data_IF_800566567833
#
_entry.id   IF_800566567833
#
_cell.length_a   1.000
_cell.length_b   1.000
_cell.length_c   1.000
_cell.angle_alpha   90.00
_cell.angle_beta   90.00
_cell.angle_gamma   90.00
#
_symmetry.space_group_name_H-M   'P 1'
#
loop_
_entity.id
_entity.type
_entity.pdbx_description
1 polymer ?
#
# COMPACT_ATOMS: atom_id res chain seq x y z
N UNK A 1 4.16 -18.48 30.34
CA UNK A 1 4.29 -17.09 30.40
C UNK A 1 4.40 -16.44 29.10
N UNK A 2 5.45 -16.68 27.88
CA UNK A 2 5.26 -16.69 26.67
C UNK A 2 3.69 -15.98 25.75
N UNK A 3 3.31 -17.29 26.43
CA UNK A 3 2.10 -17.17 25.58
C UNK A 3 1.19 -15.69 26.04
N UNK A 4 1.49 -15.32 27.36
CA UNK A 4 0.76 -13.62 27.57
C UNK A 4 1.17 -12.83 27.19
N UNK A 5 2.78 -13.11 26.84
CA UNK A 5 3.58 -12.22 26.21
C UNK A 5 3.00 -11.82 24.93
N UNK A 6 2.85 -12.66 23.79
CA UNK A 6 2.40 -12.66 22.82
C UNK A 6 1.05 -12.26 22.51
N UNK A 7 -0.04 -12.62 23.39
CA UNK A 7 -1.82 -11.78 23.57
C UNK A 7 -1.52 -10.94 23.87
N UNK A 8 -0.64 -10.37 24.95
CA UNK A 8 -0.45 -8.44 24.91
C UNK A 8 -0.12 -8.14 23.68
N UNK A 9 0.48 -8.24 23.32
CA UNK A 9 0.98 -7.63 22.04
C UNK A 9 0.01 -7.37 21.44
N UNK A 10 -0.66 -8.49 20.60
CA UNK A 10 -1.49 -8.60 19.97
C UNK A 10 -2.54 -7.41 20.25
N UNK A 11 -2.85 -8.29 21.30
CA UNK A 11 -3.94 -6.71 22.20
C UNK A 11 -3.57 -5.40 22.36
N UNK A 12 -2.47 -4.94 22.27
CA UNK A 12 -2.08 -3.63 22.04
C UNK A 12 -2.13 -2.98 20.68
N UNK A 13 -2.76 -3.58 19.73
CA UNK A 13 -3.18 -2.80 18.74
C UNK A 13 -4.03 -1.79 18.66
N UNK A 14 -3.78 -0.79 18.18
CA UNK A 14 -4.75 0.58 18.30
C UNK A 14 -5.86 0.33 17.09
N UNK A 15 -7.00 0.73 17.65
CA UNK A 15 -8.09 1.04 17.03
C UNK A 15 -7.73 2.31 15.83
N UNK A 16 -7.76 2.09 14.60
CA UNK A 16 -7.36 3.27 13.49
C UNK A 16 -8.62 3.34 12.59
N UNK A 17 -9.92 3.85 13.05
CA UNK A 17 -11.06 3.59 11.88
C UNK A 17 -10.52 4.32 10.45
N UNK A 18 -9.76 5.59 10.46
CA UNK A 18 -9.31 6.66 9.71
C UNK A 18 -7.71 6.42 9.58
N UNK A 19 -7.57 6.23 8.26
CA UNK A 19 -6.23 6.60 8.21
C UNK A 19 -5.73 6.46 6.81
N UNK A 20 -4.57 6.17 6.42
CA UNK A 20 -4.03 6.52 4.87
C UNK A 20 -3.38 5.11 4.31
N UNK A 21 -3.83 5.29 2.80
CA UNK A 21 -3.37 4.42 1.97
C UNK A 21 -2.20 5.02 1.35
N UNK A 22 -1.07 4.91 1.17
CA UNK A 22 0.07 4.79 0.15
C UNK A 22 0.16 3.89 -0.59
N UNK A 23 0.00 4.24 -2.29
CA UNK A 23 0.17 3.44 -2.91
C UNK A 23 1.56 3.93 -3.45
N UNK A 24 2.73 3.01 -3.95
CA UNK A 24 3.94 3.41 -4.92
C UNK A 24 3.54 2.41 -5.96
N UNK A 25 3.44 2.79 -7.29
CA UNK A 25 3.40 1.93 -8.24
C UNK A 25 3.96 2.38 -9.18
N UNK A 26 5.33 1.30 -9.80
CA UNK A 26 6.12 1.43 -11.02
C UNK A 26 5.84 0.80 -12.08
N UNK A 27 6.06 0.68 -13.28
CA UNK A 27 6.27 -0.43 -14.29
C UNK A 27 6.32 -1.81 -14.07
N UNK A 28 7.84 -2.13 -12.72
CA UNK A 28 7.64 -3.52 -12.17
C UNK A 28 7.06 -3.90 -11.10
N UNK A 29 6.35 -3.50 -10.18
CA UNK A 29 5.92 -3.18 -8.86
C UNK A 29 4.68 -2.38 -8.46
N UNK A 30 4.60 -2.81 -7.16
CA UNK A 30 3.20 -1.79 -6.61
C UNK A 30 3.66 -2.40 -5.42
N UNK A 31 3.64 -1.63 -4.58
CA UNK A 31 3.84 -1.56 -2.42
C UNK A 31 2.49 -1.01 -2.23
N UNK A 32 2.15 -1.48 -1.56
CA UNK A 32 0.62 -1.13 -0.87
C UNK A 32 1.17 -0.75 0.91
N UNK A 33 1.24 0.95 1.71
CA UNK A 33 1.14 0.83 2.65
C UNK A 33 0.03 1.09 3.14
N UNK A 34 -0.99 0.92 4.19
CA UNK A 34 -1.32 1.38 4.99
C UNK A 34 -1.13 1.80 6.51
N UNK A 35 -1.47 3.32 7.18
CA UNK A 35 -0.82 4.19 7.83
C UNK A 35 -1.49 4.58 8.68
N UNK A 36 -1.26 5.32 9.81
CA UNK A 36 -2.28 5.98 10.46
C UNK A 36 -2.82 7.31 9.68
N UNK A 37 -3.51 8.14 10.75
CA UNK A 37 -3.31 9.60 10.35
C UNK A 37 -1.69 10.35 10.68
N UNK A 38 -0.93 9.67 11.48
CA UNK A 38 -0.12 10.69 11.89
C UNK A 38 1.59 9.54 10.71
N UNK A 39 1.23 8.70 9.95
CA UNK A 39 1.99 8.49 9.28
C UNK A 39 2.51 7.15 9.50
N UNK A 40 2.56 6.86 10.69
CA UNK A 40 2.89 5.65 11.13
C UNK A 40 2.37 3.96 10.30
N UNK A 41 3.36 3.42 9.80
CA UNK A 41 2.76 2.20 9.36
C UNK A 41 2.17 0.92 9.80
N UNK A 42 0.74 0.84 9.71
CA UNK A 42 0.28 -0.20 10.25
C UNK A 42 0.44 -1.95 9.41
N UNK A 43 0.28 -1.76 8.01
CA UNK A 43 0.14 -3.04 7.28
C UNK A 43 1.23 -2.40 6.05
N UNK A 44 1.38 -3.35 5.43
CA UNK A 44 2.71 -3.29 4.08
C UNK A 44 2.05 -4.92 3.53
N UNK A 45 2.04 -4.44 1.66
CA UNK A 45 2.16 -5.35 1.19
C UNK A 45 2.35 -5.20 -0.25
N UNK A 46 3.19 -6.08 -1.56
CA UNK A 46 3.54 -5.56 -2.41
C UNK A 46 3.43 -6.77 -3.73
N UNK A 47 3.43 -6.66 -4.82
CA UNK A 47 3.01 -7.58 -5.99
C UNK A 47 4.20 -8.95 -5.41
N UNK A 48 5.52 -8.44 -5.29
CA UNK A 48 6.09 -9.43 -4.80
C UNK A 48 6.09 -10.42 -3.37
N UNK A 49 5.40 -9.70 -2.63
CA UNK A 49 5.30 -10.21 -1.32
C UNK A 49 3.75 -11.01 -1.44
N UNK A 50 3.28 -11.11 -2.80
CA UNK A 50 2.08 -11.84 -3.06
C UNK A 50 2.61 -13.13 -4.00
N UNK A 51 3.90 -13.45 -4.15
CA UNK A 51 4.23 -14.70 -5.11
C UNK A 51 4.36 -14.03 -6.53
N UNK A 52 4.13 -13.08 -6.93
CA UNK A 52 4.13 -12.33 -8.33
C UNK A 52 5.93 -12.14 -8.84
N UNK A 53 6.58 -12.81 -9.59
CA UNK A 53 7.73 -12.75 -10.30
C UNK A 53 7.94 -11.97 -11.64
N UNK A 54 9.38 -11.33 -11.99
CA UNK A 54 9.79 -10.23 -12.72
C UNK A 54 8.10 -9.26 -13.44
N UNK A 55 8.07 -9.50 -15.06
CA UNK A 55 7.32 -8.23 -15.47
C UNK A 55 6.18 -8.57 -14.83
N UNK A 56 5.42 -9.45 -14.24
CA UNK A 56 3.85 -10.20 -13.58
C UNK A 56 3.64 -8.82 -12.24
N UNK A 57 4.88 -8.68 -11.78
CA UNK A 57 4.97 -7.26 -10.26
C UNK A 57 4.26 -6.49 -10.74
N UNK A 58 4.09 -5.72 -12.21
CA UNK A 58 4.09 -4.62 -12.56
C UNK A 58 2.44 -4.37 -13.24
N UNK A 59 2.06 -5.52 -13.26
CA UNK A 59 0.50 -5.96 -13.61
C UNK A 59 -0.35 -5.49 -13.21
N UNK A 60 -1.81 -5.07 -13.71
CA UNK A 60 -2.81 -4.56 -12.63
C UNK A 60 -3.81 -5.08 -11.71
N UNK A 61 -3.55 -6.72 -12.27
CA UNK A 61 -3.94 -7.55 -11.22
C UNK A 61 -2.87 -8.04 -9.65
N UNK A 62 -1.71 -8.30 -9.90
CA UNK A 62 -0.55 -7.67 -9.02
C UNK A 62 -1.65 -6.80 -8.02
N UNK A 63 -1.51 -5.80 -8.59
CA UNK A 63 -1.39 -4.45 -7.66
C UNK A 63 -2.61 -5.31 -6.69
N UNK A 64 -3.72 -5.37 -7.66
CA UNK A 64 -5.21 -5.70 -6.72
C UNK A 64 -4.98 -6.52 -5.83
N UNK A 65 -4.01 -7.62 -6.09
CA UNK A 65 -4.03 -8.35 -4.78
C UNK A 65 -2.88 -8.18 -3.64
N UNK A 66 -2.10 -7.06 -3.98
CA UNK A 66 -1.65 -6.58 -3.07
C UNK A 66 -2.15 -5.59 -2.07
N UNK A 67 -2.85 -4.94 -2.91
CA UNK A 67 -3.88 -4.47 -2.15
C UNK A 67 -5.21 -4.57 -1.21
N UNK A 68 -5.47 -5.97 -1.63
CA UNK A 68 -6.32 -6.56 -0.93
C UNK A 68 -5.53 -7.64 0.29
N UNK A 69 -4.81 -8.16 0.03
CA UNK A 69 -3.63 -8.55 1.62
C UNK A 69 -3.46 -7.21 2.26
N UNK A 70 -3.21 -6.38 1.98
CA UNK A 70 -3.02 -4.95 2.60
C UNK A 70 -4.39 -4.71 3.70
N UNK A 71 -5.12 -4.73 2.76
CA UNK A 71 -6.65 -3.86 2.93
C UNK A 71 -6.96 -4.95 3.97
N UNK A 72 -7.35 -6.34 4.14
CA UNK A 72 -7.76 -7.29 5.00
C UNK A 72 -7.12 -7.17 6.15
N UNK A 73 -5.34 -6.90 6.37
CA UNK A 73 -4.79 -7.31 7.43
C UNK A 73 -5.06 -5.88 7.91
N UNK A 74 -5.13 -4.78 7.60
CA UNK A 74 -5.97 -3.31 8.39
C UNK A 74 -6.99 -2.98 8.85
N UNK A 75 -7.80 -4.12 7.88
CA UNK A 75 -9.30 -4.16 8.87
C UNK A 75 -9.33 -5.50 9.55
N UNK A 76 -8.89 -5.93 9.84
CA UNK A 76 -8.92 -6.85 10.95
C UNK A 76 -7.88 -7.00 11.78
N UNK A 77 -6.89 -6.07 11.74
CA UNK A 77 -5.89 -5.82 13.11
C UNK A 77 -5.98 -4.56 13.38
N UNK A 78 -6.61 -3.58 12.52
CA UNK A 78 -6.92 -2.18 13.02
C UNK A 78 -8.31 -1.17 13.20
N UNK A 79 -9.60 -2.26 12.93
CA UNK A 79 -10.21 -2.00 12.01
C UNK A 79 -10.49 -0.36 11.07
N UNK A 80 -9.75 -0.42 10.18
CA UNK A 80 -9.39 0.45 9.25
C UNK A 80 -10.84 0.43 8.45
N UNK A 81 -11.62 1.46 8.30
CA UNK A 81 -12.45 1.84 7.64
C UNK A 81 -12.49 3.48 6.85
N UNK A 82 -12.10 4.01 6.68
CA UNK A 82 -11.78 5.45 5.72
C UNK A 82 -10.44 5.17 5.61
N UNK A 83 -9.94 5.77 4.15
CA UNK A 83 -8.62 6.35 4.01
C UNK A 83 -8.89 7.18 3.52
N UNK A 84 -7.49 8.06 3.44
CA UNK A 84 -6.94 9.18 2.23
C UNK A 84 -5.89 8.48 1.57
N UNK A 85 -6.27 8.42 0.36
CA UNK A 85 -5.26 7.52 -0.78
C UNK A 85 -4.28 8.45 -1.47
N UNK A 86 -2.61 8.69 -0.69
CA UNK A 86 -1.68 9.02 -1.71
C UNK A 86 -0.91 7.88 -2.53
N UNK A 87 -0.88 8.79 -3.93
CA UNK A 87 -0.35 7.94 -5.41
C UNK A 87 0.91 8.06 -5.17
N UNK A 88 1.61 7.86 -5.81
CA UNK A 88 3.11 7.60 -5.82
C UNK A 88 3.43 6.95 -7.04
N UNK A 89 3.75 7.70 -8.54
CA UNK A 89 4.29 6.80 -9.28
C UNK A 89 3.39 6.70 -10.51
N UNK A 90 3.90 6.25 -11.88
CA UNK A 90 2.88 6.06 -12.92
C UNK A 90 2.45 4.42 -13.20
N UNK A 91 2.97 3.69 -12.32
CA UNK A 91 2.77 2.29 -13.17
C UNK A 91 1.01 1.82 -13.15
N UNK A 92 0.94 0.47 -13.65
CA UNK A 92 -0.51 0.34 -14.14
C UNK A 92 -1.50 -0.11 -12.84
N UNK A 93 -0.94 -0.38 -12.02
CA UNK A 93 -1.47 -0.91 -10.34
C UNK A 93 -2.13 0.34 -9.85
N UNK A 94 -1.81 1.36 -9.98
CA UNK A 94 -2.42 3.19 -9.28
C UNK A 94 -4.19 2.41 -9.20
N UNK A 95 -5.17 2.37 -9.84
CA UNK A 95 -6.26 2.24 -9.89
C UNK A 95 -6.56 0.85 -9.60
N UNK A 96 -6.44 -0.38 -9.90
CA UNK A 96 -5.99 -1.22 -9.20
C UNK A 96 -6.66 -1.44 -7.90
N UNK A 97 -5.55 -1.03 -7.61
CA UNK A 97 -5.46 -1.24 -5.93
C UNK A 97 -6.01 -0.57 -5.05
N UNK A 98 -6.98 1.22 -5.70
CA UNK A 98 -7.80 2.00 -4.98
C UNK A 98 -8.97 0.84 -4.88
N UNK A 99 -9.50 0.62 -6.24
CA UNK A 99 -10.53 -0.47 -6.13
C UNK A 99 -10.55 -1.23 -5.51
N UNK A 100 -9.41 -1.99 -5.32
CA UNK A 100 -9.68 -3.42 -4.43
C UNK A 100 -9.90 -2.80 -3.28
N UNK A 101 -9.97 -1.73 -2.32
CA UNK A 101 -11.01 -1.34 -1.16
C UNK A 101 -11.72 -1.60 -1.16
N UNK A 102 -13.07 -1.34 -2.45
CA UNK A 102 -14.44 -1.24 -2.14
C UNK A 102 -14.49 -2.71 -2.03
N UNK A 103 -13.74 -3.70 -2.21
CA UNK A 103 -14.28 -5.31 -1.58
C UNK A 103 -14.50 -5.33 -0.08
N UNK A 104 -13.63 -4.86 0.41
CA UNK A 104 -13.51 -5.22 2.23
C UNK A 104 -14.19 -3.48 2.69
N UNK A 105 -14.86 -3.03 2.12
CA UNK A 105 -16.06 -1.63 2.34
C UNK A 105 -15.39 -0.68 3.23
N UNK A 106 -13.83 -0.70 3.06
CA UNK A 106 -13.34 0.51 2.98
C UNK A 106 -13.46 1.92 2.29
N UNK A 107 -14.14 3.13 2.90
CA UNK A 107 -14.42 4.24 2.24
C UNK A 107 -13.07 5.09 1.40
N UNK A 108 -13.01 5.40 0.47
CA UNK A 108 -11.94 6.60 0.47
C UNK A 108 -12.45 8.02 0.57
N UNK A 109 -11.74 8.90 1.17
CA UNK A 109 -12.40 10.39 1.24
C UNK A 109 -11.56 11.03 0.24
N UNK A 110 -10.23 10.93 0.16
CA UNK A 110 -9.74 11.55 -1.31
C UNK A 110 -8.69 10.86 -1.26
N UNK A 111 -8.11 11.44 -2.78
CA UNK A 111 -6.74 10.90 -3.81
C UNK A 111 -6.38 11.85 -4.01
N UNK A 112 -4.97 11.82 -3.65
CA UNK A 112 -3.78 12.63 -4.05
C UNK A 112 -2.65 12.11 -4.81
N UNK A 113 -2.13 12.95 -5.86
CA UNK A 113 -1.41 11.86 -6.52
C UNK A 113 -0.16 12.88 -5.63
N UNK A 114 1.17 12.14 -5.65
CA UNK A 114 2.27 12.66 -4.78
C UNK A 114 3.48 12.38 -5.85
N UNK A 115 3.54 12.18 -7.02
CA UNK A 115 4.59 11.99 -7.72
C UNK A 115 5.64 13.00 -7.77
N UNK A 116 6.74 12.78 -7.21
CA UNK A 116 7.59 13.70 -7.14
C UNK A 116 7.99 13.61 -8.87
N UNK A 117 8.55 15.09 -8.67
CA UNK A 117 8.68 15.99 -10.17
C UNK A 117 9.75 16.46 -10.13
N UNK A 118 11.36 16.26 -10.81
CA UNK A 118 12.77 17.01 -10.82
C UNK A 118 12.48 18.42 -11.20
N UNK A 119 12.91 19.29 -10.63
CA UNK A 119 12.75 20.88 -11.58
C UNK A 119 14.51 20.62 -11.16
N UNK A 120 15.15 19.90 -12.58
CA UNK A 120 16.38 20.23 -12.95
C UNK A 120 17.30 19.70 -12.12
N UNK A 121 17.19 18.72 -10.85
CA UNK A 121 17.53 18.12 -9.61
C UNK A 121 18.13 17.38 -10.06
N UNK A 122 19.13 16.52 -9.69
CA UNK A 122 20.15 15.39 -9.59
C UNK A 122 19.91 14.71 -11.22
N UNK A 123 21.29 15.07 -11.80
CA UNK A 123 21.21 14.37 -13.24
C UNK A 123 21.02 12.77 -13.12
N UNK A 124 19.76 12.62 -14.25
CA UNK A 124 20.15 10.94 -14.30
C UNK A 124 21.05 10.46 -14.59
N UNK A 125 20.61 8.60 -14.21
CA UNK A 125 22.01 7.66 -14.38
C UNK A 125 22.16 7.72 -15.82
N UNK A 126 22.89 6.93 -16.57
CA UNK A 126 23.15 6.89 -17.85
C UNK A 126 22.20 5.83 -18.40
N UNK A 127 21.76 5.80 -19.41
CA UNK A 127 20.17 4.87 -20.35
C UNK A 127 21.15 3.52 -20.31
N UNK A 128 20.33 2.45 -19.85
CA UNK A 128 20.07 1.25 -19.63
C UNK A 128 20.50 0.90 -21.21
N UNK A 129 22.09 -0.21 -21.03
CA UNK A 129 22.19 -1.15 -22.36
C UNK A 129 21.06 -2.03 -22.63
N UNK A 130 20.30 -2.63 -23.07
CA UNK A 130 19.31 -3.68 -23.25
C UNK A 130 20.11 -4.95 -23.42
#
# INVERSE_FOLDING_TARGET
MADNKTSSRKKQRRSVPAGQMHVQATFNNTIVTFADGKGNALTASSAGACGFRGSKKGTAYAAQIAAEKAAEAAKSGYGLRTVDVFVKGVGLGRDAAIRALSTFDITVNSIKDVTGVPHGGVRPRKARRA
#
